data_IF_579054443624
#
_entry.id   IF_579054443624
#
_cell.length_a   1.000
_cell.length_b   1.000
_cell.length_c   1.000
_cell.angle_alpha   90.00
_cell.angle_beta   90.00
_cell.angle_gamma   90.00
#
_symmetry.space_group_name_H-M   'P 1'
#
loop_
_entity.id
_entity.type
_entity.pdbx_description
1 polymer ?
#
# COMPACT_ATOMS: atom_id res chain seq x y z
N UNK A 1 8.33 13.57 21.19
CA UNK A 1 8.19 12.59 19.93
C UNK A 1 9.50 13.13 19.17
N UNK A 2 10.12 12.12 18.66
CA UNK A 2 11.45 12.29 17.80
C UNK A 2 11.16 12.50 16.17
N UNK A 3 11.60 14.12 15.71
CA UNK A 3 11.09 14.57 14.36
C UNK A 3 11.37 13.17 13.35
N UNK A 4 10.57 13.19 12.23
CA UNK A 4 11.19 12.96 10.86
C UNK A 4 12.55 13.86 10.72
N UNK A 5 13.90 13.01 10.51
CA UNK A 5 15.10 13.71 9.94
C UNK A 5 15.41 14.34 8.66
N UNK A 6 14.84 14.07 7.64
CA UNK A 6 14.51 14.16 6.56
C UNK A 6 12.61 14.60 6.36
N UNK A 7 12.75 15.77 5.55
CA UNK A 7 11.50 16.18 5.30
C UNK A 7 11.17 15.49 4.13
N UNK A 8 9.26 15.01 3.88
CA UNK A 8 8.72 14.67 2.73
C UNK A 8 8.96 15.72 1.48
N UNK A 9 9.40 15.75 0.67
CA UNK A 9 9.48 16.43 -0.17
C UNK A 9 8.18 16.48 -1.74
N UNK A 10 8.06 17.57 -2.14
CA UNK A 10 7.13 17.20 -3.06
C UNK A 10 8.14 16.93 -4.53
N UNK A 11 6.87 16.20 -5.08
CA UNK A 11 7.56 15.30 -6.32
C UNK A 11 8.18 14.46 -6.04
N UNK A 12 8.95 14.07 -5.02
CA UNK A 12 9.56 12.91 -4.85
C UNK A 12 8.95 11.70 -4.77
N UNK A 13 9.55 10.63 -4.26
CA UNK A 13 8.83 8.80 -4.83
C UNK A 13 9.17 8.56 -3.44
N UNK A 14 8.62 7.44 -2.76
CA UNK A 14 8.42 7.02 -1.02
C UNK A 14 8.00 5.75 -2.07
N UNK A 15 8.65 5.03 -0.72
CA UNK A 15 8.30 3.26 0.08
C UNK A 15 7.93 3.93 1.50
N UNK A 16 6.76 3.55 1.03
CA UNK A 16 5.72 3.98 2.91
C UNK A 16 5.26 2.33 2.86
N UNK A 17 5.64 2.41 4.28
CA UNK A 17 5.04 1.63 5.34
C UNK A 17 4.99 1.36 6.39
N UNK A 18 3.77 0.49 7.29
CA UNK A 18 3.75 0.79 8.49
C UNK A 18 3.36 -0.93 8.95
N UNK A 19 3.24 -1.56 9.82
CA UNK A 19 3.19 -2.81 10.47
C UNK A 19 1.92 -2.60 11.37
N UNK A 20 1.38 -3.44 11.93
CA UNK A 20 0.38 -4.05 12.96
C UNK A 20 0.89 -3.98 14.18
N UNK A 21 0.78 -3.16 15.12
CA UNK A 21 0.75 -3.25 16.27
C UNK A 21 0.86 -5.21 16.98
N UNK A 22 2.02 -5.36 17.71
CA UNK A 22 1.90 -6.70 18.04
C UNK A 22 2.24 -7.84 17.10
N UNK A 23 2.63 -7.47 15.71
CA UNK A 23 2.51 -8.48 14.78
C UNK A 23 0.81 -8.62 14.32
N UNK A 24 -0.02 -8.48 15.13
CA UNK A 24 -1.51 -8.59 14.72
C UNK A 24 -2.24 -8.63 13.78
N UNK A 25 -2.81 -9.85 13.16
CA UNK A 25 -3.79 -9.56 12.10
C UNK A 25 -4.59 -8.79 11.93
N UNK A 26 -4.84 -7.39 11.00
CA UNK A 26 -5.60 -6.60 11.01
C UNK A 26 -6.60 -6.60 9.44
N UNK A 27 -5.78 -7.28 8.72
CA UNK A 27 -6.71 -7.08 7.33
C UNK A 27 -7.09 -8.57 7.39
N UNK A 28 -8.64 -9.01 7.93
CA UNK A 28 -9.00 -10.29 8.35
C UNK A 28 -9.58 -10.61 7.27
N UNK A 29 -10.84 -10.13 6.56
CA UNK A 29 -11.50 -10.58 5.56
C UNK A 29 -11.27 -9.93 3.87
N UNK A 30 -12.46 -10.12 3.10
CA UNK A 30 -12.46 -9.21 2.58
C UNK A 30 -13.14 -7.64 2.09
N UNK A 31 -13.45 -7.81 3.52
CA UNK A 31 -14.20 -6.71 3.86
C UNK A 31 -13.39 -5.44 4.49
N UNK A 32 -12.38 -6.07 5.48
CA UNK A 32 -11.32 -5.21 5.60
C UNK A 32 -10.17 -5.21 4.73
N UNK A 33 -9.98 -5.70 3.79
CA UNK A 33 -8.86 -4.91 2.70
C UNK A 33 -9.77 -4.27 2.07
N UNK A 34 -10.97 -4.57 1.34
CA UNK A 34 -11.95 -3.75 0.56
C UNK A 34 -12.04 -2.23 1.30
N UNK A 35 -12.38 -2.22 2.81
CA UNK A 35 -12.25 -1.19 3.48
C UNK A 35 -11.10 -0.22 3.21
N UNK A 36 -10.11 -1.10 3.76
CA UNK A 36 -8.52 -0.40 3.11
C UNK A 36 -8.40 0.44 2.44
N UNK A 37 -8.69 -0.57 0.84
CA UNK A 37 -8.32 -0.02 -0.31
C UNK A 37 -8.97 1.39 -0.62
N UNK A 38 -10.03 1.36 -0.17
CA UNK A 38 -11.68 2.51 -0.43
C UNK A 38 -11.04 3.53 0.35
N UNK A 39 -10.45 3.36 1.31
CA UNK A 39 -10.49 4.15 2.47
C UNK A 39 -8.81 5.30 2.06
N UNK A 40 -8.04 4.66 1.58
CA UNK A 40 -7.12 5.07 0.93
C UNK A 40 -7.03 6.02 -0.42
N UNK A 41 -8.24 4.83 -1.36
CA UNK A 41 -8.73 5.81 -2.40
C UNK A 41 -8.94 7.31 -2.04
N UNK A 42 -9.89 7.17 -1.21
CA UNK A 42 -10.75 8.86 -0.54
C UNK A 42 -9.37 9.31 0.16
N UNK A 43 -8.50 8.92 1.03
CA UNK A 43 -7.50 9.73 1.35
C UNK A 43 -6.59 10.21 0.84
N UNK A 44 -5.96 9.73 -0.16
CA UNK A 44 -5.39 10.04 -1.11
C UNK A 44 -5.21 12.01 -1.77
N UNK A 45 -6.73 12.10 -1.49
CA UNK A 45 -7.02 13.54 -1.68
C UNK A 45 -6.84 14.31 -0.18
N UNK A 46 -6.73 15.56 -0.63
CA UNK A 46 -7.19 16.59 0.37
C UNK A 46 -9.04 17.08 0.44
N UNK A 47 -9.39 15.91 1.45
CA UNK A 47 -10.96 15.86 2.10
C UNK A 47 -11.18 15.86 2.84
N UNK A 48 -12.06 16.81 3.62
CA UNK A 48 -12.26 16.53 5.05
C UNK A 48 -13.21 15.90 5.70
N UNK A 49 -13.76 15.05 5.02
CA UNK A 49 -15.25 14.13 5.27
C UNK A 49 -14.38 12.48 5.71
N UNK A 50 -15.27 12.36 6.83
CA UNK A 50 -15.26 11.10 7.43
C UNK A 50 -15.66 9.74 6.56
N UNK A 51 -14.98 8.76 6.19
CA UNK A 51 -14.69 7.76 5.47
C UNK A 51 -16.76 6.89 5.77
N UNK A 52 -16.85 6.82 6.45
CA UNK A 52 -18.17 6.19 7.20
C UNK A 52 -19.52 7.35 6.79
N UNK A 53 -19.03 8.89 6.31
CA UNK A 53 -20.16 9.35 5.95
C UNK A 53 -20.44 9.70 4.29
N UNK A 54 -19.11 9.59 3.53
CA UNK A 54 -18.78 9.01 2.64
C UNK A 54 -19.37 8.09 1.89
N UNK A 55 -18.75 6.78 2.76
CA UNK A 55 -19.50 5.06 1.95
C UNK A 55 -20.97 5.74 2.11
N UNK A 56 -22.13 6.12 2.67
CA UNK A 56 -23.21 6.54 2.47
C UNK A 56 -23.82 6.76 1.28
N UNK A 57 -22.92 7.72 0.54
CA UNK A 57 -23.16 7.94 -0.81
C UNK A 57 -23.53 7.46 -2.06
N UNK A 58 -24.11 7.31 -3.11
CA UNK A 58 -23.82 6.21 -4.54
C UNK A 58 -23.18 6.39 -4.78
N UNK A 59 -22.32 5.75 -5.73
CA UNK A 59 -20.97 5.43 -6.00
C UNK A 59 -20.97 6.40 -7.67
N UNK A 60 -21.85 7.10 -8.17
CA UNK A 60 -21.72 8.00 -9.07
C UNK A 60 -21.37 9.34 -8.07
N UNK A 61 -21.97 9.89 -7.12
CA UNK A 61 -22.08 10.65 -6.04
C UNK A 61 -20.32 10.63 -5.69
N UNK A 62 -19.48 9.26 -4.82
CA UNK A 62 -18.63 9.23 -4.56
C UNK A 62 -17.11 8.97 -5.48
N UNK A 63 -17.53 8.97 -6.79
CA UNK A 63 -16.90 9.30 -7.90
C UNK A 63 -16.43 10.76 -8.20
N UNK A 64 -17.74 11.62 -8.20
CA UNK A 64 -17.85 13.14 -8.61
C UNK A 64 -16.92 13.64 -6.87
N UNK A 65 -17.67 12.81 -5.48
CA UNK A 65 -16.62 13.58 -4.49
C UNK A 65 -15.07 13.22 -4.91
N UNK A 66 -13.93 12.22 -5.43
CA UNK A 66 -12.74 12.39 -5.80
C UNK A 66 -12.28 12.76 -6.66
N UNK A 67 -13.23 13.16 -7.83
CA UNK A 67 -12.66 14.13 -8.59
C UNK A 67 -12.41 15.28 -8.50
N UNK A 68 -13.44 15.92 -7.91
CA UNK A 68 -13.46 17.29 -7.29
C UNK A 68 -12.20 17.79 -6.68
N UNK A 69 -11.49 16.61 -6.38
CA UNK A 69 -10.51 17.31 -5.03
C UNK A 69 -9.00 17.11 -5.32
N UNK A 70 -8.25 17.80 -4.82
CA UNK A 70 -7.21 18.05 -4.88
C UNK A 70 -6.16 16.66 -4.75
N UNK A 71 -5.38 16.16 -5.35
CA UNK A 71 -4.46 15.08 -5.07
C UNK A 71 -3.58 15.22 -4.25
N UNK A 72 -3.06 14.76 -3.09
CA UNK A 72 -2.14 14.90 -2.34
C UNK A 72 -0.94 14.17 -2.34
N UNK A 73 -1.43 12.70 -3.03
CA UNK A 73 -0.24 11.67 -3.12
C UNK A 73 -0.91 11.31 -4.76
N UNK A 74 0.26 10.62 -5.55
CA UNK A 74 0.39 9.16 -6.14
C UNK A 74 0.08 8.03 -6.00
N UNK A 75 -0.33 7.30 -6.27
CA UNK A 75 0.26 5.50 -5.87
C UNK A 75 0.93 5.19 -7.02
N UNK A 76 1.73 4.67 -7.17
CA UNK A 76 2.51 3.64 -8.27
C UNK A 76 2.26 2.68 -7.47
N UNK A 77 2.18 2.19 -6.26
CA UNK A 77 2.12 0.92 -6.54
C UNK A 77 1.52 0.11 -5.24
N UNK A 78 0.85 -0.68 -4.65
CA UNK A 78 0.44 -1.27 -3.07
C UNK A 78 0.36 -2.69 -3.22
N UNK A 79 0.49 -2.75 -1.71
CA UNK A 79 0.21 -4.36 -0.99
C UNK A 79 -0.26 -4.27 0.23
N UNK A 80 -1.42 -4.44 0.41
CA UNK A 80 -1.92 -5.11 2.05
C UNK A 80 -1.95 -6.66 2.34
N UNK A 81 -0.87 -6.78 3.50
CA UNK A 81 -0.79 -7.82 3.77
C UNK A 81 -1.04 -8.27 5.17
N UNK A 82 -1.44 -9.09 5.96
CA UNK A 82 -2.88 -9.39 6.80
C UNK A 82 -2.50 -8.50 8.21
N UNK A 83 -1.01 -8.64 8.17
CA UNK A 83 -0.26 -7.90 9.45
C UNK A 83 0.52 -6.18 9.29
N UNK A 84 0.20 -6.15 7.67
CA UNK A 84 1.24 -5.10 7.02
C UNK A 84 0.41 -4.09 5.61
N UNK A 85 1.28 -3.07 5.63
CA UNK A 85 0.95 -2.67 4.42
C UNK A 85 2.09 -2.53 3.67
N UNK A 86 2.36 -2.28 2.46
CA UNK A 86 3.29 -1.37 1.69
C UNK A 86 2.58 -0.37 0.49
N UNK A 87 3.50 1.33 0.44
CA UNK A 87 2.63 1.67 -0.66
C UNK A 87 4.23 2.27 -1.22
N UNK A 88 4.15 2.48 -2.38
CA UNK A 88 4.96 3.26 -3.41
C UNK A 88 4.28 4.35 -3.81
N UNK A 89 4.54 5.47 -3.55
CA UNK A 89 4.12 6.66 -3.53
C UNK A 89 4.56 8.19 -3.66
N UNK A 90 4.05 8.94 -4.99
CA UNK A 90 4.64 10.58 -5.37
C UNK A 90 4.07 11.60 -4.53
N UNK A 91 4.43 11.97 -3.76
CA UNK A 91 4.37 13.29 -2.76
C UNK A 91 3.70 14.00 -4.38
N UNK A 92 2.51 14.68 -4.08
CA UNK A 92 2.27 15.81 -4.78
C UNK A 92 2.14 17.41 -4.35
N UNK A 93 1.63 17.26 -2.93
CA UNK A 93 1.44 18.37 -2.52
C UNK A 93 2.08 18.70 -0.96
N UNK A 94 2.84 19.09 -0.23
CA UNK A 94 3.01 19.73 0.57
C UNK A 94 2.61 18.75 1.97
N UNK A 95 3.07 18.09 2.36
CA UNK A 95 2.85 17.00 3.81
C UNK A 95 1.73 16.33 2.94
N UNK A 96 1.87 16.14 1.97
CA UNK A 96 0.24 14.94 1.03
C UNK A 96 0.87 13.60 1.59
N UNK A 97 1.78 13.10 1.87
CA UNK A 97 2.16 12.12 2.37
C UNK A 97 1.89 11.75 3.85
N UNK A 98 2.00 12.66 4.63
CA UNK A 98 1.67 12.21 6.43
C UNK A 98 0.13 12.44 6.08
N UNK A 99 -1.11 13.59 5.38
CA UNK A 99 -2.50 13.61 5.41
C UNK A 99 -2.65 12.34 5.05
N UNK A 100 -2.22 11.93 4.01
CA UNK A 100 -3.28 11.00 3.07
C UNK A 100 -3.28 9.92 4.12
N UNK A 101 -1.41 9.01 4.76
CA UNK A 101 -1.57 7.72 5.14
C UNK A 101 -1.69 8.17 6.73
N UNK A 102 -1.55 9.01 7.24
CA UNK A 102 -2.32 9.46 8.54
C UNK A 102 -3.95 9.35 9.09
N UNK A 103 -4.36 10.10 7.60
CA UNK A 103 -5.56 10.18 8.34
C UNK A 103 -6.47 8.60 7.18
N UNK A 104 -5.93 7.64 6.32
CA UNK A 104 -6.19 6.77 6.06
C UNK A 104 -5.88 5.53 7.68
N UNK A 105 -4.76 5.45 8.10
CA UNK A 105 -4.44 4.48 9.27
C UNK A 105 -5.54 4.79 10.48
N UNK A 106 -5.70 5.87 10.66
CA UNK A 106 -6.34 6.67 11.80
C UNK A 106 -8.10 6.06 11.19
N UNK A 107 -8.36 6.17 10.56
CA UNK A 107 -10.01 5.76 9.68
C UNK A 107 -9.85 3.98 10.08
N UNK A 108 -8.70 3.68 8.95
CA UNK A 108 -8.82 2.33 8.90
C UNK A 108 -8.62 1.51 10.93
N UNK A 109 -7.88 1.90 11.60
CA UNK A 109 -7.51 1.91 13.20
C UNK A 109 -8.98 1.47 13.76
N UNK A 110 -9.64 2.72 13.82
CA UNK A 110 -11.08 3.36 14.14
C UNK A 110 -11.98 1.95 13.80
N UNK A 111 -12.41 2.06 12.53
CA UNK A 111 -13.05 0.92 11.76
C UNK A 111 -12.86 -0.29 12.57
N UNK A 112 -11.70 -0.91 12.72
CA UNK A 112 -11.15 -1.94 13.00
C UNK A 112 -11.57 -2.14 14.51
N UNK A 113 -10.79 -1.37 15.37
CA UNK A 113 -11.46 -1.32 16.90
C UNK A 113 -12.75 -1.56 17.22
N UNK A 114 -13.83 -0.42 16.08
CA UNK A 114 -14.82 -0.84 16.39
C UNK A 114 -15.74 -2.03 16.21
N UNK A 115 -15.27 -2.56 14.90
CA UNK A 115 -15.58 -4.19 14.76
C UNK A 115 -15.12 -5.21 15.49
N UNK A 116 -13.77 -5.32 16.19
CA UNK A 116 -13.49 -6.29 17.26
C UNK A 116 -13.61 -5.82 18.38
N UNK A 117 -14.58 -4.64 18.33
CA UNK A 117 -14.77 -4.46 20.28
C UNK A 117 -13.42 -4.27 20.73
N UNK A 118 -11.92 -3.63 19.96
CA UNK A 118 -11.24 -3.58 20.81
C UNK A 118 -10.77 -2.11 21.27
N UNK A 119 -9.89 -1.84 21.90
CA UNK A 119 -9.17 -0.60 22.33
C UNK A 119 -7.61 -0.50 22.04
N UNK A 120 -7.02 0.24 21.86
CA UNK A 120 -5.67 0.63 21.55
C UNK A 120 -5.08 1.50 20.31
N UNK A 121 -3.57 1.08 20.12
CA UNK A 121 -3.33 0.84 18.75
C UNK A 121 -3.16 -0.17 17.54
N UNK A 122 -3.90 0.07 16.65
CA UNK A 122 -3.51 -0.81 15.51
C UNK A 122 -2.36 -1.17 14.39
N UNK A 123 -1.82 0.18 14.49
CA UNK A 123 -0.75 0.00 13.88
C UNK A 123 0.79 0.40 14.52
N UNK A 124 2.17 -0.04 14.08
CA UNK A 124 3.24 0.48 15.29
C UNK A 124 3.49 2.39 15.00
N UNK A 125 3.33 2.89 15.64
CA UNK A 125 3.31 4.23 15.78
C UNK A 125 3.62 5.21 14.75
N UNK A 126 4.39 5.73 14.30
CA UNK A 126 4.20 6.39 12.44
C UNK A 126 5.14 5.61 11.61
N UNK A 127 4.17 5.61 10.05
CA UNK A 127 4.50 4.99 9.20
C UNK A 127 6.73 5.32 8.66
N UNK A 128 6.98 4.19 8.32
CA UNK A 128 7.74 4.50 7.53
C UNK A 128 8.20 4.89 6.35
N UNK A 129 9.43 5.94 6.07
CA UNK A 129 9.35 6.22 4.61
C UNK A 129 10.55 5.98 4.22
N UNK A 130 10.97 5.12 3.19
CA UNK A 130 12.45 5.42 1.92
C UNK A 130 12.54 6.18 0.90
N UNK A 131 12.72 6.99 0.84
CA UNK A 131 12.99 7.78 -0.66
C UNK A 131 13.82 6.95 -1.89
N UNK A 132 13.09 7.46 -2.52
CA UNK A 132 13.64 6.54 -4.33
C UNK A 132 14.36 7.46 -4.99
N UNK A 133 15.83 7.18 -4.80
CA UNK A 133 17.06 7.93 -5.03
C UNK A 133 17.39 7.85 -6.60
N UNK A 134 17.07 6.43 -7.27
CA UNK A 134 17.33 5.85 -8.70
C UNK A 134 15.94 4.70 -8.91
N UNK A 135 15.68 5.48 -10.77
CA UNK A 135 15.18 4.10 -11.34
C UNK A 135 14.76 2.59 -10.89
N UNK A 136 16.06 2.22 -10.79
CA UNK A 136 16.23 0.80 -10.60
C UNK A 136 15.89 0.32 -9.23
N UNK A 137 15.74 1.24 -7.86
CA UNK A 137 15.38 1.19 -7.23
C UNK A 137 13.96 0.90 -7.15
N UNK A 138 13.36 2.33 -8.24
CA UNK A 138 11.89 1.97 -8.09
C UNK A 138 11.08 1.02 -8.84
N UNK A 139 11.91 0.44 -10.00
CA UNK A 139 11.44 -0.98 -10.29
C UNK A 139 11.75 -2.30 -9.77
N UNK A 140 12.88 -1.97 -8.51
CA UNK A 140 12.85 -3.16 -7.53
C UNK A 140 12.06 -3.10 -6.18
N UNK A 141 11.94 -1.94 -6.18
CA UNK A 141 10.65 -1.98 -4.78
C UNK A 141 9.33 -2.25 -5.52
N UNK A 142 9.15 -1.84 -7.01
CA UNK A 142 7.61 -2.28 -7.39
C UNK A 142 7.66 -3.58 -7.42
N UNK A 143 8.42 -4.25 -7.99
CA UNK A 143 8.64 -5.61 -7.81
C UNK A 143 8.49 -6.38 -6.42
N UNK A 144 9.43 -5.93 -5.59
CA UNK A 144 9.37 -6.32 -3.95
C UNK A 144 7.68 -6.03 -3.48
N UNK A 145 7.17 -4.99 -3.77
CA UNK A 145 5.62 -4.85 -3.01
C UNK A 145 4.67 -5.93 -3.83
N UNK A 146 4.53 -6.35 -4.75
CA UNK A 146 3.65 -7.64 -5.37
C UNK A 146 4.14 -8.51 -5.56
N UNK A 147 5.50 -8.73 -4.80
CA UNK A 147 5.65 -10.50 -4.40
C UNK A 147 6.08 -10.57 -3.14
N UNK A 148 5.54 -9.72 -2.99
CA UNK A 148 5.64 -9.69 -0.90
C UNK A 148 4.54 -10.68 -0.28
N UNK A 149 3.05 -10.83 -0.77
CA UNK A 149 2.67 -11.86 -0.79
C UNK A 149 2.83 -13.29 -0.94
N UNK A 150 3.58 -13.52 -1.78
CA UNK A 150 4.43 -15.09 -2.25
C UNK A 150 5.77 -14.92 -1.59
N UNK A 151 6.28 -13.79 -1.17
CA UNK A 151 7.64 -14.39 -0.36
C UNK A 151 7.23 -15.02 1.03
N UNK A 152 5.80 -13.93 1.36
CA UNK A 152 5.60 -14.45 2.87
C UNK A 152 4.38 -15.78 2.69
N UNK A 153 4.52 -16.42 1.76
CA UNK A 153 3.86 -17.55 1.65
C UNK A 153 2.43 -17.77 1.76
N UNK A 154 1.81 -16.75 1.54
CA UNK A 154 0.07 -16.40 1.35
C UNK A 154 -0.33 -16.99 0.57
N UNK A 155 0.41 -16.92 -0.62
CA UNK A 155 -0.02 -17.46 -1.99
C UNK A 155 1.31 -18.50 -2.57
N UNK A 156 0.56 -19.19 -4.01
CA UNK A 156 1.39 -19.39 -4.52
C UNK A 156 1.72 -18.86 -5.49
N UNK A 157 2.89 -19.22 -6.86
CA UNK A 157 3.60 -18.17 -7.45
C UNK A 157 2.36 -18.14 -8.64
N UNK A 158 1.70 -18.99 -8.68
CA UNK A 158 0.68 -18.63 -9.81
C UNK A 158 -0.41 -18.15 -9.89
N UNK A 159 -0.89 -17.46 -8.41
CA UNK A 159 -1.70 -16.79 -8.00
C UNK A 159 -1.41 -15.44 -7.99
N UNK A 160 -0.03 -14.83 -8.23
CA UNK A 160 0.03 -13.92 -7.82
C UNK A 160 -0.35 -12.50 -8.33
N UNK A 161 -0.94 -13.43 -9.59
CA UNK A 161 -1.80 -11.92 -10.70
C UNK A 161 -3.30 -11.77 -10.04
N UNK A 162 -3.38 -13.29 -9.06
CA UNK A 162 -4.86 -13.10 -8.45
C UNK A 162 -5.16 -12.21 -7.38
N UNK A 163 -3.81 -12.07 -6.48
CA UNK A 163 -3.94 -11.50 -5.11
C UNK A 163 -4.64 -9.56 -5.97
N UNK A 164 -5.98 -9.99 -4.99
CA UNK A 164 -6.46 -8.72 -5.07
C UNK A 164 -6.46 -7.50 -4.32
N UNK A 165 -5.93 -7.95 -3.26
CA UNK A 165 -4.93 -6.70 -2.06
C UNK A 165 -3.74 -6.07 -2.39
N UNK A 166 -3.44 -6.51 -3.58
CA UNK A 166 -2.51 -5.52 -4.30
C UNK A 166 -2.39 -4.82 -5.72
N UNK A 167 -1.94 -3.75 -5.59
CA UNK A 167 -1.91 -3.08 -7.18
C UNK A 167 -1.43 -3.49 -8.84
N UNK A 168 -1.38 -5.62 -8.48
CA UNK A 168 -0.85 -6.25 -9.82
C UNK A 168 -2.06 -6.11 -10.47
N UNK A 169 -3.29 -6.19 -10.45
CA UNK A 169 -4.33 -6.19 -11.46
C UNK A 169 -4.68 -4.55 -12.19
N UNK A 170 -3.67 -3.38 -11.40
CA UNK A 170 -3.77 -2.63 -12.38
C UNK A 170 -2.62 -2.65 -13.23
N UNK A 171 -1.49 -2.90 -13.08
CA UNK A 171 -0.15 -3.29 -14.06
C UNK A 171 -1.04 -4.16 -14.81
N UNK A 172 -2.24 -5.30 -14.55
CA UNK A 172 -1.97 -5.95 -15.81
C UNK A 172 -3.09 -5.63 -16.38
N UNK A 173 -4.17 -4.19 -16.26
CA UNK A 173 -5.23 -4.09 -16.98
C UNK A 173 -6.38 -4.48 -16.75
N UNK A 174 -6.75 -5.51 -15.58
CA UNK A 174 -7.93 -6.32 -14.83
C UNK A 174 -8.30 -5.69 -13.84
N UNK A 175 -8.03 -4.93 -13.73
CA UNK A 175 -8.68 -4.21 -12.20
C UNK A 175 -9.79 -3.28 -12.81
N UNK A 176 -10.99 -3.53 -11.94
CA UNK A 176 -12.56 -2.82 -12.77
C UNK A 176 -12.25 -1.30 -11.99
N UNK A 177 -11.57 -1.16 -10.59
CA UNK A 177 -11.59 0.32 -10.13
C UNK A 177 -10.10 0.75 -9.83
N UNK A 178 -9.18 1.12 -10.62
CA UNK A 178 -7.77 1.14 -10.42
C UNK A 178 -7.44 2.00 -9.54
N UNK A 179 -6.36 1.98 -8.59
CA UNK A 179 -6.16 3.15 -7.72
C UNK A 179 -4.85 4.05 -7.73
N UNK A 180 -3.79 2.71 -8.28
CA UNK A 180 -2.65 3.07 -8.65
C UNK A 180 -2.66 3.59 -10.16
N UNK A 181 -1.73 4.36 -9.78
CA UNK A 181 -1.30 5.14 -11.73
C UNK A 181 0.30 4.58 -12.09
N UNK A 182 0.41 3.22 -12.34
CA UNK A 182 1.19 2.80 -12.86
C UNK A 182 1.84 3.18 -13.98
N UNK A 183 2.02 4.18 -14.75
CA UNK A 183 2.72 4.45 -15.58
C UNK A 183 3.88 4.62 -15.58
N UNK A 184 4.38 5.24 -14.59
CA UNK A 184 6.09 5.66 -14.10
C UNK A 184 6.96 4.04 -14.51
N UNK A 185 5.99 3.11 -14.05
CA UNK A 185 6.63 1.99 -13.89
C UNK A 185 6.27 1.08 -15.03
N UNK A 186 5.22 1.53 -16.02
CA UNK A 186 5.24 0.15 -17.14
C UNK A 186 5.51 0.77 -18.44
N UNK A 187 5.55 2.28 -18.17
CA UNK A 187 6.46 2.43 -19.51
C UNK A 187 7.37 2.09 -19.88
N UNK A 188 8.69 1.60 -18.81
CA UNK A 188 9.65 1.13 -18.94
C UNK A 188 9.92 -0.39 -19.24
N UNK A 189 8.18 -1.01 -19.63
CA UNK A 189 7.94 -2.32 -19.83
C UNK A 189 7.25 -2.14 -21.24
N UNK A 190 7.32 -3.65 -22.22
CA UNK A 190 6.53 -3.45 -23.50
C UNK A 190 5.09 -4.04 -22.90
N UNK A 191 4.59 -4.13 -21.81
CA UNK A 191 3.15 -4.72 -21.73
C UNK A 191 2.96 -5.37 -19.81
N UNK A 192 1.72 -5.34 -19.73
CA UNK A 192 1.80 -5.23 -17.94
C UNK A 192 2.05 -6.81 -17.44
N UNK A 193 2.17 -7.79 -18.88
CA UNK A 193 2.81 -9.22 -19.07
C UNK A 193 4.27 -8.97 -18.60
N UNK A 194 5.25 -8.39 -19.43
CA UNK A 194 5.99 -8.14 -19.01
C UNK A 194 6.90 -7.86 -17.74
N UNK A 195 6.06 -6.98 -17.52
CA UNK A 195 6.13 -6.42 -15.97
C UNK A 195 5.98 -7.59 -14.98
N UNK A 196 5.18 -8.36 -15.10
CA UNK A 196 5.09 -9.48 -14.56
C UNK A 196 6.34 -10.77 -14.72
N UNK A 197 6.81 -10.80 -15.86
CA UNK A 197 7.49 -11.36 -16.13
C UNK A 197 8.97 -10.88 -15.02
N UNK A 198 9.24 -9.74 -15.02
CA UNK A 198 9.90 -9.31 -14.23
C UNK A 198 9.77 -9.33 -12.40
N UNK A 199 8.26 -8.99 -12.41
CA UNK A 199 8.01 -9.13 -11.14
C UNK A 199 8.42 -11.01 -10.28
N UNK A 200 8.11 -11.96 -11.79
CA UNK A 200 8.08 -12.96 -11.11
C UNK A 200 9.50 -13.91 -10.90
N UNK A 201 10.45 -12.45 -12.23
CA UNK A 201 12.07 -13.29 -12.49
C UNK A 201 12.34 -13.17 -11.59
N UNK A 202 13.64 -13.74 -10.74
CA UNK A 202 14.49 -13.94 -9.21
C UNK A 202 13.08 -13.84 -8.46
N UNK A 203 12.05 -14.15 -8.05
CA UNK A 203 11.31 -14.88 -6.83
C UNK A 203 12.00 -15.96 -6.09
N UNK A 204 12.31 -16.96 -6.28
CA UNK A 204 12.80 -18.20 -5.00
C UNK A 204 13.95 -17.22 -4.69
N UNK A 205 15.03 -16.59 -4.95
CA UNK A 205 15.88 -15.36 -3.84
C UNK A 205 14.87 -14.60 -3.32
N UNK A 206 14.39 -13.99 -3.56
CA UNK A 206 13.51 -13.28 -2.60
C UNK A 206 12.73 -13.78 -1.41
N UNK A 207 12.11 -14.91 -1.95
CA UNK A 207 11.90 -16.09 -1.12
C UNK A 207 12.51 -16.64 0.18
N UNK A 208 14.12 -16.71 0.12
CA UNK A 208 14.82 -17.40 -0.23
C UNK A 208 15.31 -15.95 1.43
N UNK A 209 15.63 -15.27 1.23
CA UNK A 209 16.12 -14.06 1.59
C UNK A 209 15.42 -13.32 2.86
N UNK A 210 13.72 -13.22 2.35
CA UNK A 210 12.81 -13.16 3.54
C UNK A 210 12.87 -14.64 4.48
N UNK A 211 13.50 -15.67 4.47
CA UNK A 211 13.31 -16.70 5.29
C UNK A 211 14.46 -16.74 6.09
N UNK A 212 15.86 -16.32 5.53
CA UNK A 212 16.89 -16.10 6.31
C UNK A 212 16.74 -14.86 7.72
N UNK A 213 16.22 -13.60 6.64
CA UNK A 213 15.86 -12.67 8.08
C UNK A 213 15.16 -13.49 8.96
N UNK A 214 13.87 -13.77 8.36
CA UNK A 214 13.11 -14.55 9.63
C UNK A 214 14.11 -15.06 10.84
N UNK A 215 14.79 -16.60 10.17
CA UNK A 215 15.35 -17.14 10.83
C UNK A 215 16.71 -16.32 11.63
N UNK A 216 17.51 -15.69 11.14
CA UNK A 216 18.13 -14.84 11.85
C UNK A 216 17.60 -13.50 13.29
N UNK A 217 16.30 -12.90 12.64
CA UNK A 217 15.41 -12.37 13.81
C UNK A 217 14.99 -13.42 14.76
N UNK A 218 15.07 -15.10 14.76
CA UNK A 218 14.22 -15.41 15.75
C UNK A 218 15.53 -16.20 16.35
N UNK A 219 16.50 -15.56 15.66
CA UNK A 219 17.70 -16.38 16.26
C UNK A 219 18.77 -15.45 17.70
N UNK A 220 18.06 -14.10 17.77
CA UNK A 220 18.31 -12.59 18.76
C UNK A 220 17.75 -12.86 19.63
N UNK A 221 16.48 -14.15 20.13
CA UNK A 221 15.63 -14.07 20.87
C UNK A 221 15.97 -15.22 21.99
#
# INVERSE_FOLDING_TARGET
>A
MPYRQLPLVDDEIYHIYNRAFNRQTVFIDRSYYSRAISSLNLYRHLINIKYAFFKTHLPKTQKKIIEEKIPLIEIIAYCFMPNHFHLLVKQIHEQGIVKSVGKFSTSYAKYFNTRRNKKGPVFEGRFKAVLIESNEQLLHVSRYIHLNPYSASLIKMNEIKDYSYSSIGDYLGVSKNPISDPEMVLNQFKSGKNYLEFVTDNADYQQNLQRIKKQLLDAEE
#
